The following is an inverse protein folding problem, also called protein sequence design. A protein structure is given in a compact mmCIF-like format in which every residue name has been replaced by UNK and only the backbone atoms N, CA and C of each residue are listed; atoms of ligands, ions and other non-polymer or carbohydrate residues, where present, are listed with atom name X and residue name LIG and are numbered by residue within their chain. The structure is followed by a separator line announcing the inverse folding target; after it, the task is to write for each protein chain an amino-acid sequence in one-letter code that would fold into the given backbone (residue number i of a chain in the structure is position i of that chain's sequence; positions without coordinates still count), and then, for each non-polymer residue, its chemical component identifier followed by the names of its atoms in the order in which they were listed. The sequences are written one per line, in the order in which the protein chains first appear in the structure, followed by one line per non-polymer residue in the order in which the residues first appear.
data_IF_216768481982
#
_entry.id   IF_216768481982
#
_cell.length_a   1.000
_cell.length_b   1.000
_cell.length_c   1.000
_cell.angle_alpha   90.00
_cell.angle_beta   90.00
_cell.angle_gamma   90.00
#
_symmetry.space_group_name_H-M   'P 1'
#
loop_
_entity.id
_entity.type
_entity.pdbx_description
1 polymer ?
#
# COMPACT_ATOMS: atom_id res chain seq x y z
N UNK A 1 18.70 -11.61 -2.17
CA UNK A 1 19.68 -10.84 -1.08
C UNK A 1 19.52 -10.15 0.30
N UNK A 2 20.09 -11.11 1.17
CA UNK A 2 19.17 -10.31 2.54
C UNK A 2 20.66 -9.82 3.30
N UNK A 3 20.38 -8.54 3.18
CA UNK A 3 21.66 -7.38 3.42
C UNK A 3 21.58 -7.23 5.25
N UNK A 4 22.68 -7.61 5.77
CA UNK A 4 22.57 -7.37 6.94
C UNK A 4 22.54 -5.79 7.66
N UNK A 5 22.35 -5.15 6.35
CA UNK A 5 22.67 -3.47 6.65
C UNK A 5 21.31 -2.94 5.91
N UNK A 6 20.03 -2.69 6.31
CA UNK A 6 19.32 -1.99 5.84
C UNK A 6 19.25 -1.06 6.30
N UNK A 7 20.41 -0.93 7.22
CA UNK A 7 20.80 0.46 8.35
C UNK A 7 21.52 1.26 7.48
N UNK A 8 22.50 1.01 6.44
CA UNK A 8 23.49 1.94 5.74
C UNK A 8 23.10 2.12 4.39
N UNK A 9 22.42 1.47 3.49
CA UNK A 9 22.56 2.12 2.53
C UNK A 9 21.18 3.18 2.17
N UNK A 10 20.28 3.60 3.47
CA UNK A 10 19.25 4.32 3.05
C UNK A 10 19.50 5.89 3.61
N UNK A 11 20.25 6.18 4.49
CA UNK A 11 20.89 7.27 4.82
C UNK A 11 22.17 7.53 5.19
N UNK A 12 23.07 8.14 4.39
CA UNK A 12 24.03 9.08 4.75
C UNK A 12 24.17 10.35 4.31
N UNK A 13 23.68 11.44 5.46
CA UNK A 13 23.61 12.86 5.10
C UNK A 13 25.48 12.83 5.01
N UNK A 14 26.19 13.04 3.68
CA UNK A 14 27.31 13.57 4.32
C UNK A 14 27.54 15.01 3.93
N UNK A 15 27.00 15.62 5.52
CA UNK A 15 27.27 17.01 5.24
C UNK A 15 29.03 17.02 4.80
N UNK A 16 29.56 18.17 3.99
CA UNK A 16 30.40 18.53 3.90
C UNK A 16 30.33 19.31 2.41
N UNK A 17 29.10 20.50 2.58
CA UNK A 17 29.51 22.02 1.41
C UNK A 17 29.28 21.74 0.42
N UNK A 18 28.17 21.99 -0.06
CA UNK A 18 27.43 22.93 -1.33
C UNK A 18 26.04 23.04 -1.64
N UNK A 19 25.69 24.53 -1.37
CA UNK A 19 24.44 25.30 -1.45
C UNK A 19 24.02 24.73 -2.67
N UNK A 20 23.39 23.32 -3.01
CA UNK A 20 22.65 22.77 -3.98
C UNK A 20 21.42 22.12 -3.08
N UNK A 21 20.29 22.33 -3.43
CA UNK A 21 19.02 21.72 -2.88
C UNK A 21 19.41 20.02 -2.54
N UNK A 22 19.17 20.01 -0.66
CA UNK A 22 19.49 18.23 -0.92
C UNK A 22 17.84 17.77 -1.09
N UNK A 23 17.82 17.47 -2.57
CA UNK A 23 17.16 16.43 -2.59
C UNK A 23 17.24 15.05 -1.81
N UNK A 24 15.88 14.35 -1.35
CA UNK A 24 15.79 13.59 -0.30
C UNK A 24 15.84 12.41 -1.49
N UNK A 25 17.10 11.92 -1.86
CA UNK A 25 16.75 10.82 -2.68
C UNK A 25 16.19 9.59 -2.28
N UNK A 26 15.62 8.84 -2.27
CA UNK A 26 14.92 7.63 -2.13
C UNK A 26 15.60 6.77 -3.43
N UNK A 27 16.15 5.76 -2.35
CA UNK A 27 16.82 4.75 -3.69
C UNK A 27 15.76 4.44 -4.73
N UNK A 28 16.78 4.07 -5.55
CA UNK A 28 16.55 3.43 -7.28
C UNK A 28 16.45 1.45 -6.87
N UNK A 29 15.13 1.73 -7.52
CA UNK A 29 15.50 -0.13 -7.80
C UNK A 29 15.18 -0.51 -8.85
N UNK A 30 16.03 -1.79 -9.12
CA UNK A 30 15.42 -2.44 -10.48
C UNK A 30 15.00 -4.10 -10.11
N UNK A 31 13.84 -4.40 -10.63
CA UNK A 31 13.54 -6.03 -10.33
C UNK A 31 12.74 -6.91 -11.67
N UNK A 32 13.20 -7.67 -11.30
CA UNK A 32 12.75 -8.74 -12.72
C UNK A 32 12.32 -9.32 -12.00
N UNK A 33 11.23 -10.11 -12.75
CA UNK A 33 10.29 -11.38 -12.51
C UNK A 33 9.87 -12.02 -13.69
N UNK A 34 9.89 -12.92 -13.83
CA UNK A 34 9.98 -14.11 -14.91
C UNK A 34 9.28 -15.42 -14.40
N UNK A 35 7.83 -15.66 -15.01
CA UNK A 35 7.23 -16.46 -15.15
C UNK A 35 7.39 -17.73 -16.34
N UNK A 36 7.67 -18.74 -15.24
CA UNK A 36 8.31 -19.86 -16.51
C UNK A 36 6.96 -20.39 -17.37
N UNK A 37 5.91 -20.28 -16.27
CA UNK A 37 4.14 -20.94 -17.80
C UNK A 37 4.06 -20.51 -18.33
N UNK A 38 3.78 -18.75 -18.52
CA UNK A 38 3.66 -18.25 -19.17
C UNK A 38 4.44 -17.41 -20.53
N UNK A 39 5.77 -18.07 -20.04
CA UNK A 39 6.90 -17.42 -20.45
C UNK A 39 7.13 -15.93 -20.86
N UNK A 40 6.53 -14.56 -19.57
CA UNK A 40 6.39 -13.70 -19.34
C UNK A 40 7.85 -13.10 -18.46
N UNK A 41 8.09 -12.21 -18.96
CA UNK A 41 9.11 -11.27 -18.16
C UNK A 41 8.51 -9.94 -17.86
N UNK A 42 8.42 -9.23 -16.25
CA UNK A 42 8.53 -7.72 -15.99
C UNK A 42 9.58 -7.65 -15.57
N UNK A 43 10.23 -6.32 -16.07
CA UNK A 43 11.37 -5.62 -15.36
C UNK A 43 10.36 -4.22 -14.91
N UNK A 44 10.24 -3.97 -13.67
CA UNK A 44 10.17 -2.92 -12.39
C UNK A 44 10.84 -1.95 -12.37
N UNK A 45 10.50 -0.71 -12.41
CA UNK A 45 11.85 -0.15 -11.77
C UNK A 45 11.36 1.20 -11.47
N UNK A 46 12.13 1.74 -10.50
CA UNK A 46 11.61 3.43 -9.86
C UNK A 46 12.40 3.56 -8.52
N UNK A 47 11.69 4.14 -7.66
CA UNK A 47 12.59 4.49 -6.06
C UNK A 47 11.51 3.53 -5.57
N UNK A 48 12.33 3.01 -4.23
CA UNK A 48 11.74 2.36 -2.82
C UNK A 48 12.07 2.86 -1.30
N UNK A 49 11.02 2.90 -0.68
CA UNK A 49 11.40 2.56 0.78
C UNK A 49 11.23 1.61 1.70
N UNK A 50 11.58 2.04 3.05
CA UNK A 50 10.97 0.97 3.95
C UNK A 50 10.48 1.35 5.29
N UNK A 51 9.84 0.82 5.50
CA UNK A 51 8.87 0.91 6.51
C UNK A 51 9.52 -0.31 7.90
N UNK A 52 9.92 0.13 8.75
CA UNK A 52 10.25 -0.87 9.74
C UNK A 52 10.06 0.37 11.33
N UNK A 53 9.89 -0.67 12.71
CA UNK A 53 10.37 -0.41 13.91
C UNK A 53 11.26 1.29 14.01
N UNK A 54 12.55 0.72 13.22
CA UNK A 54 13.43 2.13 13.66
C UNK A 54 13.14 2.69 12.58
N UNK A 55 12.54 2.70 11.38
CA UNK A 55 12.87 3.73 10.08
C UNK A 55 11.00 3.99 9.96
N UNK A 56 10.41 5.00 10.73
CA UNK A 56 8.91 5.39 10.20
C UNK A 56 8.76 6.84 9.76
N UNK A 57 9.43 7.24 9.64
CA UNK A 57 9.81 8.63 9.17
C UNK A 57 10.20 8.22 6.99
N UNK A 58 8.58 8.44 6.30
CA UNK A 58 8.74 7.90 4.78
C UNK A 58 8.76 10.13 4.11
N UNK A 59 9.87 9.66 3.35
CA UNK A 59 9.70 11.29 2.79
C UNK A 59 8.83 11.42 2.11
N UNK A 60 8.41 13.14 2.00
CA UNK A 60 6.82 13.38 1.87
C UNK A 60 6.67 13.65 0.17
N UNK A 61 8.33 14.01 -0.26
CA UNK A 61 8.33 13.73 -1.97
C UNK A 61 7.86 12.28 -2.29
N UNK A 62 8.22 11.12 -1.85
CA UNK A 62 7.95 10.04 -2.11
C UNK A 62 6.21 9.45 -2.30
N UNK A 63 5.58 10.11 -1.18
CA UNK A 63 4.07 9.73 -0.94
C UNK A 63 3.57 10.82 -1.70
N UNK A 64 3.97 11.80 -2.30
CA UNK A 64 2.92 12.62 -3.03
C UNK A 64 3.51 12.57 -4.54
N UNK A 65 4.74 11.94 -4.63
CA UNK A 65 5.11 11.84 -6.81
C UNK A 65 4.33 10.15 -6.69
N UNK A 66 4.07 9.25 -5.78
CA UNK A 66 3.09 7.99 -6.06
C UNK A 66 1.83 7.96 -5.76
N UNK A 67 1.63 9.19 -5.39
CA UNK A 67 0.21 9.10 -5.03
C UNK A 67 -0.30 8.00 -3.79
N UNK A 68 0.41 8.02 -3.04
CA UNK A 68 0.03 7.08 -1.93
C UNK A 68 -0.79 7.76 -1.18
N UNK A 69 -1.66 7.44 -0.96
CA UNK A 69 -3.32 8.00 -0.33
C UNK A 69 -3.37 6.82 0.88
N UNK A 70 -4.01 8.15 2.43
CA UNK A 70 -4.44 7.50 3.22
C UNK A 70 -5.89 6.30 3.36
N UNK A 71 -5.61 5.02 3.65
CA UNK A 71 -7.10 4.52 3.01
C UNK A 71 -8.06 4.92 4.02
N UNK A 72 -8.47 5.91 5.04
CA UNK A 72 -9.54 6.42 5.19
C UNK A 72 -10.08 6.91 4.10
N UNK A 73 -9.31 7.86 2.61
CA UNK A 73 -9.13 8.61 1.32
C UNK A 73 -10.55 8.25 0.54
N UNK A 74 -10.37 6.56 0.85
CA UNK A 74 -11.13 5.69 0.00
C UNK A 74 -12.52 5.63 0.42
N UNK A 75 -12.77 5.90 1.88
CA UNK A 75 -14.05 5.44 2.33
C UNK A 75 -15.37 6.83 2.50
N UNK A 76 -15.01 7.91 1.71
CA UNK A 76 -15.62 9.15 1.69
C UNK A 76 -16.10 9.41 0.38
N UNK A 77 -15.55 8.13 -0.95
CA UNK A 77 -16.35 8.92 -2.08
C UNK A 77 -17.39 7.50 -2.29
N UNK A 78 -17.65 6.70 -1.54
CA UNK A 78 -18.48 5.58 -1.96
C UNK A 78 -19.91 5.97 -1.32
N UNK A 79 -20.31 7.27 -1.67
CA UNK A 79 -22.05 7.58 -1.44
C UNK A 79 -22.44 7.84 -3.01
N UNK A 80 -22.25 6.81 -3.86
CA UNK A 80 -23.41 7.30 -5.07
C UNK A 80 -24.17 6.55 -4.69
N UNK A 81 -25.72 7.54 -4.11
CA UNK A 81 -26.89 7.27 -4.98
C UNK A 81 -27.43 6.77 -6.06
N UNK A 82 -26.75 5.24 -5.89
CA UNK A 82 -28.13 4.27 -7.16
C UNK A 82 -29.00 4.51 -7.27
N UNK A 83 -29.82 5.77 -8.39
CA UNK A 83 -31.21 6.05 -8.51
C UNK A 83 -32.17 4.58 -8.98
N UNK A 84 -32.94 4.21 -8.78
CA UNK A 84 -34.52 4.22 -9.21
C UNK A 84 -34.21 2.79 -9.54
N UNK A 85 -33.98 1.39 -9.33
CA UNK A 85 -34.78 0.31 -10.82
C UNK A 85 -36.11 0.67 -10.68
N UNK A 86 -36.84 1.13 -11.31
CA UNK A 86 -38.05 1.10 -12.01
C UNK A 86 -38.20 -0.63 -11.99
N UNK A 87 -39.21 -1.14 -11.12
CA UNK A 87 -40.33 -2.53 -11.50
C UNK A 87 -41.05 -2.29 -11.93
N UNK A 88 -41.56 -2.81 -13.12
CA UNK A 88 -42.57 -2.73 -14.17
C UNK A 88 -43.94 -3.54 -13.29
N UNK A 89 -45.64 -2.61 -13.31
CA UNK A 89 -46.37 -3.30 -12.69
C UNK A 89 -47.08 -4.66 -13.10
N UNK A 90 -46.70 -5.82 -12.16
CA UNK A 90 -48.45 -6.81 -12.51
C UNK A 90 -49.16 -6.51 -11.46
N UNK A 91 -50.17 -6.52 -12.15
CA UNK A 91 -51.69 -6.20 -11.25
C UNK A 91 -51.34 -7.77 -11.47
N UNK A 92 -52.66 -8.47 -9.87
CA UNK A 92 -53.51 -9.91 -9.84
C UNK A 92 -53.84 -9.88 -8.45
N UNK A 93 -54.70 -9.36 -8.33
CA UNK A 93 -55.90 -9.56 -7.19
C UNK A 93 -55.89 -10.32 -5.51
N UNK A 94 -56.86 -10.09 -5.03
CA UNK A 94 -57.60 -10.55 -4.26
C UNK A 94 -57.40 -10.66 -2.44
N UNK A 95 -58.46 -10.05 -1.68
CA UNK A 95 -59.01 -9.99 -0.22
C UNK A 95 -58.19 -9.38 0.87
N UNK A 96 -58.56 -8.81 1.50
CA UNK A 96 -60.04 -8.66 2.72
C UNK A 96 -60.41 -7.75 2.99
N UNK A 97 -61.62 -7.59 3.60
CA UNK A 97 -61.95 -6.53 3.70
C UNK A 97 -61.42 -6.68 5.76
N UNK A 98 -62.26 -5.29 6.36
CA UNK A 98 -62.54 -4.90 7.41
C UNK A 98 -61.67 -4.16 8.28
N UNK A 99 -62.72 -3.11 8.82
CA UNK A 99 -62.99 -2.10 10.75
C UNK A 99 -61.53 -1.46 10.88
N UNK A 100 -62.39 -0.52 10.92
CA UNK A 100 -62.32 0.66 12.32
C UNK A 100 -61.23 1.02 12.81
N UNK A 101 -61.77 2.63 12.74
CA UNK A 101 -61.41 3.52 13.79
C UNK A 101 -60.13 4.65 14.21
N UNK A 102 -60.43 5.63 14.14
CA UNK A 102 -59.63 6.76 14.94
C UNK A 102 -59.02 7.52 14.75
N UNK A 103 -58.96 8.72 14.73
CA UNK A 103 -58.29 10.35 15.17
C UNK A 103 -56.84 10.55 14.30
N UNK A 104 -57.50 12.13 14.07
CA UNK A 104 -56.74 13.03 14.63
C UNK A 104 -54.77 12.92 14.39
N UNK A 105 -54.13 13.62 14.06
CA UNK A 105 -54.30 15.51 14.11
C UNK A 105 -53.19 16.09 13.09
N UNK A 106 -53.73 17.40 13.13
CA UNK A 106 -53.10 18.52 12.12
C UNK A 106 -51.57 18.84 12.50
N UNK A 107 -50.64 19.53 11.89
CA UNK A 107 -49.73 20.43 11.71
C UNK A 107 -49.44 21.32 12.86
N UNK A 108 -48.33 21.31 13.64
CA UNK A 108 -47.65 22.33 13.87
C UNK A 108 -46.15 21.69 14.13
N UNK A 109 -44.85 22.00 13.08
CA UNK A 109 -44.04 23.20 13.36
C UNK A 109 -43.01 23.25 12.28
N UNK A 110 -43.46 24.22 11.18
CA UNK A 110 -42.59 24.45 10.21
C UNK A 110 -42.02 26.57 11.13
N UNK A 111 -41.10 26.51 11.66
CA UNK A 111 -40.40 27.58 11.67
C UNK A 111 -38.84 27.22 12.64
N UNK A 112 -37.95 28.17 11.51
CA UNK A 112 -36.67 28.90 12.22
C UNK A 112 -35.66 27.42 12.26
N UNK A 113 -34.12 27.93 11.46
CA UNK A 113 -33.11 28.57 11.59
C UNK A 113 -32.72 28.10 9.95
N UNK A 114 -33.05 29.76 9.28
CA UNK A 114 -32.13 30.63 8.11
C UNK A 114 -30.58 30.24 8.59
N UNK A 115 -29.96 29.76 7.57
CA UNK A 115 -28.73 30.29 7.24
C UNK A 115 -26.80 29.83 8.39
N UNK A 116 -26.39 28.70 7.45
CA UNK A 116 -25.25 28.71 7.73
C UNK A 116 -24.83 28.50 6.23
N UNK A 117 -24.63 29.17 5.56
CA UNK A 117 -23.83 29.43 4.36
C UNK A 117 -22.49 29.58 5.30
N UNK A 118 -22.20 28.86 5.31
CA UNK A 118 -20.26 28.37 5.35
C UNK A 118 -19.84 27.52 5.80
N UNK A 119 -20.35 26.10 4.50
CA UNK A 119 -19.36 25.02 4.23
C UNK A 119 -17.82 25.65 3.57
N UNK A 120 -17.01 26.51 4.49
CA UNK A 120 -16.09 26.50 4.44
C UNK A 120 -15.59 24.80 4.60
N UNK A 121 -15.56 23.90 3.41
CA UNK A 121 -14.86 23.05 3.44
C UNK A 121 -13.84 23.28 3.89
N UNK A 122 -13.11 23.32 4.93
CA UNK A 122 -11.33 22.79 5.29
C UNK A 122 -11.75 21.38 5.11
N UNK A 123 -11.42 20.89 4.05
CA UNK A 123 -10.74 19.61 3.39
C UNK A 123 -9.79 19.72 4.32
N UNK A 124 -9.35 19.27 5.53
CA UNK A 124 -8.34 19.15 6.07
C UNK A 124 -6.85 18.43 5.26
N UNK A 125 -5.79 18.64 4.69
CA UNK A 125 -4.96 18.17 3.60
C UNK A 125 -4.72 17.08 4.66
N UNK A 126 -4.80 16.75 5.78
CA UNK A 126 -4.30 15.46 6.83
C UNK A 126 -5.21 14.21 6.32
N UNK A 127 -6.36 14.65 5.80
CA UNK A 127 -7.02 13.36 5.57
C UNK A 127 -6.41 12.33 4.08
N UNK A 128 -6.12 13.07 3.25
CA UNK A 128 -5.50 12.24 1.89
C UNK A 128 -4.52 11.79 1.93
N UNK A 129 -3.00 11.95 3.14
CA UNK A 129 -2.21 11.22 2.90
C UNK A 129 -2.09 10.45 4.11
N UNK A 130 -1.41 9.01 4.19
CA UNK A 130 -1.02 8.69 5.26
C UNK A 130 -0.55 9.36 6.71
N UNK A 131 -0.99 8.29 7.68
CA UNK A 131 -0.44 9.26 8.62
C UNK A 131 0.86 8.40 9.54
N UNK A 132 1.49 8.87 10.19
CA UNK A 132 2.26 7.70 11.01
C UNK A 132 2.12 6.43 11.39
N UNK A 133 0.74 6.65 12.38
CA UNK A 133 0.37 5.39 12.96
C UNK A 133 0.05 4.46 11.62
N UNK A 134 -0.86 4.99 10.10
CA UNK A 134 -1.33 4.49 9.67
C UNK A 134 -0.10 3.29 9.01
N UNK A 135 0.96 3.74 8.84
CA UNK A 135 2.42 3.15 8.62
C UNK A 135 3.09 2.13 9.52
N UNK A 136 2.74 2.24 10.70
CA UNK A 136 2.49 1.30 12.05
C UNK A 136 1.28 0.33 12.13
N UNK A 137 0.30 0.64 11.61
CA UNK A 137 -0.64 -0.64 11.26
C UNK A 137 -0.05 -1.41 10.28
N UNK A 138 0.07 -1.01 9.20
CA UNK A 138 0.76 -1.71 7.99
C UNK A 138 1.58 -2.89 8.35
N UNK A 139 2.71 -1.89 8.57
CA UNK A 139 3.83 -2.72 9.45
C UNK A 139 3.48 -3.89 10.63
N UNK A 140 2.60 -3.75 11.35
CA UNK A 140 1.62 -4.70 12.21
C UNK A 140 1.32 -5.73 11.76
N UNK A 141 -0.08 -5.09 10.22
CA UNK A 141 -1.01 -6.14 9.60
C UNK A 141 0.18 -7.21 8.62
N UNK A 142 0.96 -7.11 8.21
CA UNK A 142 2.76 -7.70 7.54
C UNK A 142 2.85 -8.17 8.27
N UNK A 143 3.18 -8.11 9.34
CA UNK A 143 3.99 -9.06 10.49
C UNK A 143 3.19 -10.28 10.42
N UNK A 144 1.74 -9.75 11.43
CA UNK A 144 0.40 -10.93 11.66
C UNK A 144 0.37 -11.83 10.24
N UNK A 145 -0.24 -11.49 9.38
CA UNK A 145 0.17 -12.49 8.21
C UNK A 145 1.48 -13.60 8.00
N UNK A 146 2.28 -12.93 8.68
CA UNK A 146 3.36 -14.01 8.75
C UNK A 146 3.25 -15.44 9.48
N UNK A 147 3.47 -16.60 9.03
CA UNK A 147 3.66 -17.78 9.66
C UNK A 147 4.81 -17.98 10.66
N UNK A 148 4.21 -18.30 11.50
CA UNK A 148 5.03 -18.96 13.01
C UNK A 148 6.80 -19.37 12.27
N UNK A 149 6.71 -20.05 10.87
CA UNK A 149 8.50 -20.52 10.29
C UNK A 149 8.87 -18.98 9.63
N UNK A 150 7.82 -17.75 9.11
CA UNK A 150 8.81 -17.05 8.69
C UNK A 150 8.93 -16.20 9.58
N UNK A 151 8.27 -15.77 10.89
CA UNK A 151 8.84 -15.02 11.98
C UNK A 151 9.92 -15.56 12.62
N UNK A 152 10.08 -16.83 12.93
CA UNK A 152 11.23 -17.17 13.55
C UNK A 152 12.40 -16.53 12.59
N UNK A 153 12.54 -16.51 11.07
CA UNK A 153 13.75 -15.96 10.66
C UNK A 153 14.47 -14.48 11.06
N UNK A 154 13.23 -13.75 11.10
CA UNK A 154 13.93 -12.52 11.93
C UNK A 154 14.76 -12.24 13.37
N UNK A 155 14.29 -13.82 13.98
CA UNK A 155 15.33 -13.96 14.98
C UNK A 155 16.21 -14.91 14.60
N UNK A 156 17.00 -14.95 13.64
CA UNK A 156 18.27 -15.15 13.18
C UNK A 156 19.36 -14.34 13.25
N UNK A 157 20.22 -14.53 13.95
CA UNK A 157 21.53 -13.93 13.54
C UNK A 157 21.86 -12.87 12.38
N UNK A 158 22.09 -11.75 12.16
CA UNK A 158 22.48 -10.97 11.11
C UNK A 158 22.68 -11.66 9.82
N UNK A 159 22.15 -11.45 9.13
CA UNK A 159 22.53 -12.20 7.75
C UNK A 159 24.24 -11.59 6.77
N UNK A 160 24.65 -12.60 6.70
CA UNK A 160 26.27 -12.54 6.22
C UNK A 160 27.27 -12.96 7.47
N UNK A 161 26.71 -12.80 8.53
CA UNK A 161 27.87 -13.18 10.00
C UNK A 161 28.16 -14.19 9.29
N UNK A 162 29.57 -14.18 10.05
CA UNK A 162 30.07 -15.55 10.08
C UNK A 162 29.44 -17.01 11.04
N UNK A 163 29.29 -17.78 10.43
CA UNK A 163 28.83 -18.81 11.23
C UNK A 163 30.11 -19.34 12.67
N UNK A 164 29.79 -19.28 13.56
CA UNK A 164 30.25 -19.47 14.80
C UNK A 164 29.95 -20.54 15.55
N UNK A 165 30.53 -21.41 16.81
CA UNK A 165 30.05 -22.60 17.06
C UNK A 165 28.76 -21.60 18.28
N UNK A 166 28.89 -20.84 18.53
CA UNK A 166 27.70 -19.68 19.63
C UNK A 166 26.62 -19.10 18.60
N UNK A 167 26.68 -19.04 17.31
CA UNK A 167 25.63 -18.68 16.63
C UNK A 167 24.89 -19.83 15.72
N UNK A 168 26.02 -21.18 15.62
CA UNK A 168 25.49 -22.49 14.91
C UNK A 168 24.67 -23.19 16.32
N UNK A 169 24.91 -22.90 17.35
CA UNK A 169 24.03 -23.30 18.81
C UNK A 169 22.72 -22.50 18.64
N UNK A 170 22.71 -21.27 18.55
CA UNK A 170 21.74 -19.82 18.61
C UNK A 170 20.51 -20.66 17.44
N UNK A 171 20.89 -21.41 16.23
CA UNK A 171 20.45 -21.52 15.15
C UNK A 171 19.24 -23.05 15.34
N UNK A 172 20.49 -23.94 15.95
CA UNK A 172 19.53 -25.01 16.10
C UNK A 172 19.01 -25.00 17.25
N UNK A 173 18.68 -24.05 18.50
CA UNK A 173 17.31 -23.90 19.34
C UNK A 173 16.65 -23.48 18.87
N UNK A 174 16.76 -22.60 18.08
CA UNK A 174 15.99 -21.72 17.34
C UNK A 174 14.98 -22.86 16.11
N UNK A 175 15.87 -23.49 15.42
CA UNK A 175 15.13 -24.24 14.84
C UNK A 175 13.82 -25.70 15.30
N UNK A 176 14.42 -26.10 16.37
CA UNK A 176 14.01 -26.56 17.64
C UNK A 176 12.65 -26.06 17.99
N UNK A 177 12.61 -24.72 18.50
CA UNK A 177 11.35 -24.18 18.91
C UNK A 177 11.59 -24.26 20.36
N UNK A 178 12.92 -24.42 20.80
CA UNK A 178 13.59 -23.75 22.43
C UNK A 178 14.42 -22.84 22.62
N UNK A 179 14.10 -22.30 21.60
CA UNK A 179 15.03 -20.95 21.76
C UNK A 179 14.69 -19.99 23.38
N UNK A 180 13.07 -20.02 23.76
CA UNK A 180 12.40 -19.58 24.54
C UNK A 180 12.04 -17.71 24.60
N UNK A 181 12.27 -17.56 23.10
CA UNK A 181 11.53 -16.38 22.71
C UNK A 181 10.49 -16.22 22.31
N UNK A 182 9.35 -14.95 22.75
CA UNK A 182 8.23 -14.64 21.98
C UNK A 182 8.52 -15.02 20.53
N UNK A 183 7.28 -14.58 19.81
CA UNK A 183 6.92 -14.98 18.62
C UNK A 183 6.89 -13.71 18.02
N UNK A 184 7.02 -12.66 18.65
CA UNK A 184 7.19 -11.19 18.56
C UNK A 184 8.47 -10.27 18.54
N UNK A 185 9.66 -11.47 19.16
CA UNK A 185 10.60 -11.19 19.40
C UNK A 185 11.52 -10.89 18.02
N UNK A 186 11.30 -11.21 17.14
CA UNK A 186 11.59 -11.04 15.70
C UNK A 186 11.25 -9.65 15.50
N UNK A 187 10.39 -8.75 15.36
CA UNK A 187 9.52 -7.96 14.85
C UNK A 187 10.46 -6.49 15.23
N UNK A 188 11.28 -6.47 15.87
CA UNK A 188 12.24 -5.32 15.95
C UNK A 188 13.04 -5.56 14.37
N UNK A 189 13.51 -6.57 13.90
CA UNK A 189 14.21 -7.20 12.74
C UNK A 189 13.58 -7.23 11.81
N UNK A 190 12.15 -7.11 11.32
CA UNK A 190 11.13 -6.74 10.11
C UNK A 190 11.02 -5.36 10.13
N UNK A 191 10.85 -5.29 8.63
CA UNK A 191 10.86 -4.66 7.71
C UNK A 191 9.66 -4.41 6.32
N UNK A 192 9.14 -3.59 5.90
CA UNK A 192 8.38 -3.71 4.41
C UNK A 192 9.34 -3.02 3.53
N UNK A 193 9.83 -3.72 2.17
CA UNK A 193 10.34 -2.61 1.13
C UNK A 193 9.11 -2.42 0.60
N UNK A 194 9.01 -1.22 -0.08
CA UNK A 194 7.87 -0.39 -0.82
C UNK A 194 8.68 -0.60 -1.94
N UNK A 195 8.11 -0.41 -2.90
CA UNK A 195 8.79 -0.54 -4.75
C UNK A 195 7.33 0.36 -5.20
N UNK A 196 8.12 1.54 -5.36
CA UNK A 196 7.11 2.65 -6.25
C UNK A 196 7.68 2.36 -7.84
N UNK A 197 6.75 1.89 -8.83
CA UNK A 197 7.24 1.81 -9.94
C UNK A 197 7.00 3.12 -10.79
N UNK A 198 8.12 3.30 -11.59
CA UNK A 198 8.66 4.28 -12.57
C UNK A 198 7.91 3.92 -13.80
N UNK A 199 8.59 3.08 -14.14
CA UNK A 199 8.57 2.02 -15.35
C UNK A 199 8.19 0.29 -15.61
N UNK A 200 7.75 -0.41 -16.40
CA UNK A 200 8.37 -1.46 -16.65
C UNK A 200 8.20 -1.83 -17.96
N UNK A 201 9.37 -2.63 -18.13
CA UNK A 201 10.12 -3.38 -19.30
C UNK A 201 9.37 -5.08 -19.51
N UNK A 202 8.76 -4.92 -20.43
CA UNK A 202 7.66 -6.29 -20.18
C UNK A 202 8.00 -7.08 -21.44
N UNK A 203 8.52 -8.22 -21.48
CA UNK A 203 8.90 -9.21 -22.21
C UNK A 203 7.64 -10.49 -22.14
N UNK A 204 7.14 -11.17 -23.77
CA UNK A 204 6.47 -11.86 -23.96
C UNK A 204 7.30 -13.14 -24.69
N UNK A 205 7.65 -14.01 -24.52
CA UNK A 205 8.69 -14.76 -25.36
C UNK A 205 7.76 -16.44 -26.00
N UNK A 206 6.38 -16.54 -25.55
CA UNK A 206 5.65 -17.40 -25.93
C UNK A 206 5.05 -17.73 -27.83
N UNK A 207 5.49 -16.83 -28.88
CA UNK A 207 5.02 -17.55 -29.84
C UNK A 207 6.39 -17.63 -30.51
N UNK A 208 7.37 -17.71 -30.12
CA UNK A 208 9.08 -18.26 -30.71
C UNK A 208 9.29 -17.41 -32.14
N UNK A 209 8.48 -16.74 -32.49
CA UNK A 209 8.53 -15.66 -33.55
C UNK A 209 9.18 -14.03 -33.88
N UNK A 210 10.00 -14.07 -32.60
CA UNK A 210 10.59 -13.34 -32.33
C UNK A 210 9.48 -12.24 -31.17
N UNK A 211 9.85 -12.30 -29.70
CA UNK A 211 8.91 -11.64 -28.91
C UNK A 211 8.03 -11.05 -29.38
N UNK A 212 7.01 -10.54 -28.34
CA UNK A 212 6.50 -9.05 -28.07
C UNK A 212 7.24 -8.31 -26.70
N UNK A 213 7.51 -6.98 -26.88
CA UNK A 213 8.25 -6.60 -25.75
C UNK A 213 7.52 -4.85 -25.72
N UNK A 214 7.17 -4.67 -24.33
CA UNK A 214 6.47 -3.36 -24.42
C UNK A 214 7.04 -2.77 -23.35
N UNK A 215 7.27 -1.06 -23.12
CA UNK A 215 8.16 -0.25 -22.58
C UNK A 215 7.06 0.42 -21.81
N UNK A 216 6.61 0.55 -20.94
CA UNK A 216 5.28 1.10 -19.97
C UNK A 216 6.33 2.46 -18.88
N UNK A 217 5.50 3.57 -18.76
CA UNK A 217 6.13 4.44 -18.43
C UNK A 217 5.37 5.74 -17.62
N UNK A 218 5.07 5.83 -16.28
CA UNK A 218 4.51 6.59 -15.44
C UNK A 218 4.67 8.00 -16.30
N UNK A 219 4.12 8.73 -16.34
CA UNK A 219 4.18 10.30 -16.88
C UNK A 219 4.35 11.36 -15.65
N UNK A 220 5.27 12.34 -15.86
CA UNK A 220 5.44 12.94 -14.98
C UNK A 220 4.73 14.33 -14.78
N UNK A 221 3.39 14.38 -14.82
CA UNK A 221 2.07 15.25 -15.30
C UNK A 221 1.17 15.61 -13.82
N UNK A 222 0.39 16.44 -13.93
CA UNK A 222 -0.56 16.90 -13.19
C UNK A 222 -1.87 16.60 -12.94
N UNK A 223 -1.92 16.23 -14.26
CA UNK A 223 -3.24 15.44 -14.75
C UNK A 223 -3.22 14.14 -14.83
N UNK A 224 -3.92 12.88 -14.01
CA UNK A 224 -3.75 11.88 -13.87
C UNK A 224 -2.73 10.59 -13.59
N UNK A 225 -2.87 9.04 -13.28
CA UNK A 225 -2.33 8.38 -13.74
C UNK A 225 -2.16 7.74 -14.69
N UNK A 226 -1.91 8.84 -15.64
CA UNK A 226 -1.08 7.91 -17.44
C UNK A 226 0.00 7.49 -17.45
N UNK A 227 0.02 6.61 -18.60
CA UNK A 227 0.94 5.61 -18.53
C UNK A 227 1.22 5.70 -19.91
N UNK A 228 2.48 5.99 -20.14
CA UNK A 228 2.77 6.02 -21.41
C UNK A 228 3.03 4.50 -21.95
N UNK A 229 2.92 4.12 -23.21
CA UNK A 229 2.76 2.56 -23.84
C UNK A 229 3.22 2.53 -25.21
N UNK A 230 5.25 1.80 -25.04
CA UNK A 230 5.38 1.66 -26.59
C UNK A 230 5.76 0.35 -26.69
N UNK A 231 5.68 -0.04 -27.84
CA UNK A 231 6.09 -1.37 -28.47
C UNK A 231 8.06 -1.26 -28.90
N UNK A 232 8.40 -1.66 -28.78
CA UNK A 232 9.82 -2.30 -28.82
C UNK A 232 10.57 -3.33 -29.33
N UNK A 233 11.44 -3.24 -29.88
CA UNK A 233 12.23 -4.38 -30.57
C UNK A 233 12.46 -5.51 -29.37
N UNK A 234 12.23 -6.61 -29.16
CA UNK A 234 12.83 -7.72 -27.99
C UNK A 234 14.08 -7.92 -28.02
#
# INVERSE_FOLDING_TARGET
MRSSKITESFITPNSNNSSDSKRCETPFFEACFYFPETWEQYRFSGQCFTISKQFKKIPAEIVTKYDIFSPRFSETNDDSTDEEIDTPINDDDDNDKNNDADNNDINEDNKLIESIENDQHHEDEDDYYPQPQEWEAELLRQWSSLSRHTKSLYRKPAPGQKLTSETSKQLDKLHRGVDGAKEDAGLENFGIVCLCVDSVDFLNLKEGRGGERWIFQKTDGKDEDLWEEQEVCP
#
